data_IF_302056086444
#
_entry.id   IF_302056086444
#
_cell.length_a   1.000
_cell.length_b   1.000
_cell.length_c   1.000
_cell.angle_alpha   90.00
_cell.angle_beta   90.00
_cell.angle_gamma   90.00
#
_symmetry.space_group_name_H-M   'P 1'
#
loop_
_entity.id
_entity.type
_entity.pdbx_description
1 polymer ?
#
# COMPACT_ATOMS: atom_id res chain seq x y z
N UNK A 1 6.89 17.53 -10.29
CA UNK A 1 6.54 17.79 -11.37
C UNK A 1 5.55 18.46 -11.70
N UNK A 2 5.19 19.44 -12.26
CA UNK A 2 3.85 20.48 -12.23
C UNK A 2 3.59 19.46 -13.33
N UNK A 3 2.31 19.10 -13.64
CA UNK A 3 0.89 18.28 -14.12
C UNK A 3 0.67 19.48 -15.51
N UNK A 4 1.41 19.41 -16.70
CA UNK A 4 0.59 20.10 -18.10
C UNK A 4 -0.59 19.17 -18.33
N UNK A 5 -2.16 19.84 -17.77
CA UNK A 5 -3.01 19.13 -18.22
C UNK A 5 -3.61 19.13 -19.59
N UNK A 6 -3.14 20.14 -19.97
CA UNK A 6 -3.49 20.40 -21.38
C UNK A 6 -2.52 19.30 -22.26
N UNK A 7 -1.11 18.69 -22.58
CA UNK A 7 -0.68 17.85 -22.84
C UNK A 7 -0.97 16.07 -22.77
N UNK A 8 -1.42 16.64 -21.42
CA UNK A 8 -1.52 15.19 -20.88
C UNK A 8 -2.94 14.92 -21.41
N UNK A 9 -3.76 15.54 -21.28
CA UNK A 9 -4.89 15.27 -21.92
C UNK A 9 -5.53 14.97 -23.02
N UNK A 10 -4.12 15.10 -24.57
CA UNK A 10 -4.32 14.69 -25.83
C UNK A 10 -4.41 13.38 -25.79
N UNK A 11 -4.15 12.99 -24.71
CA UNK A 11 -4.04 11.36 -25.04
C UNK A 11 -5.11 10.81 -24.89
N UNK A 12 -6.46 11.21 -24.40
CA UNK A 12 -7.71 11.02 -23.89
C UNK A 12 -8.85 11.25 -24.97
N UNK A 13 -8.28 11.80 -26.25
CA UNK A 13 -9.06 12.30 -27.31
C UNK A 13 -10.87 12.84 -26.99
N UNK A 14 -10.86 13.58 -25.84
CA UNK A 14 -12.08 13.73 -25.62
C UNK A 14 -12.56 15.09 -26.12
N UNK A 15 -13.43 15.52 -26.55
CA UNK A 15 -14.37 16.25 -27.27
C UNK A 15 -13.28 17.91 -26.38
N UNK A 16 -13.23 18.95 -27.30
CA UNK A 16 -12.76 20.12 -26.86
C UNK A 16 -13.46 21.16 -25.56
N UNK A 17 -14.84 20.80 -25.57
CA UNK A 17 -15.46 21.44 -24.28
C UNK A 17 -14.95 20.41 -23.29
N UNK A 18 -15.42 19.31 -23.07
CA UNK A 18 -14.88 18.46 -22.32
C UNK A 18 -13.50 18.79 -21.31
N UNK A 19 -12.68 19.03 -22.39
CA UNK A 19 -11.50 18.74 -22.36
C UNK A 19 -11.25 20.31 -21.40
N UNK A 20 -11.74 21.27 -22.00
CA UNK A 20 -11.70 22.06 -21.64
C UNK A 20 -12.42 22.63 -19.77
N UNK A 21 -13.23 21.98 -19.79
CA UNK A 21 -13.92 22.32 -18.06
C UNK A 21 -13.18 21.05 -17.46
N UNK A 22 -12.80 19.98 -17.73
CA UNK A 22 -11.71 18.96 -17.20
C UNK A 22 -10.18 20.07 -16.57
N UNK A 23 -10.03 20.48 -17.53
CA UNK A 23 -8.50 21.15 -17.33
C UNK A 23 -8.60 22.51 -16.17
N UNK A 24 -9.92 23.08 -16.51
CA UNK A 24 -10.47 24.31 -15.17
C UNK A 24 -10.26 23.09 -13.96
N UNK A 25 -11.18 22.70 -14.00
CA UNK A 25 -11.32 21.40 -12.60
C UNK A 25 -10.38 21.34 -12.01
N UNK A 26 -9.48 20.80 -12.68
CA UNK A 26 -7.97 20.42 -12.09
C UNK A 26 -7.15 21.12 -11.75
N UNK A 27 -6.77 22.56 -12.38
CA UNK A 27 -6.25 23.23 -11.75
C UNK A 27 -6.87 23.88 -10.70
N UNK A 28 -7.85 24.42 -10.57
CA UNK A 28 -8.58 24.77 -9.15
C UNK A 28 -8.47 24.46 -8.23
N UNK A 29 -8.75 22.56 -8.48
CA UNK A 29 -9.32 21.58 -6.99
C UNK A 29 -7.95 20.77 -7.12
N UNK A 30 -7.16 19.90 -7.79
CA UNK A 30 -6.70 18.99 -7.96
C UNK A 30 -5.45 19.02 -6.47
N UNK A 31 -5.13 19.80 -6.37
CA UNK A 31 -4.34 19.98 -5.52
C UNK A 31 -4.25 20.25 -3.90
N UNK A 32 -5.86 20.11 -3.92
CA UNK A 32 -7.02 20.17 -2.56
C UNK A 32 -6.76 19.25 -1.78
N UNK A 33 -5.95 18.56 -0.69
CA UNK A 33 -6.49 17.20 -0.21
C UNK A 33 -8.35 17.33 0.34
N UNK A 34 -8.54 15.90 0.59
CA UNK A 34 -9.93 15.68 0.56
C UNK A 34 -10.37 16.47 2.35
N UNK A 35 -11.65 16.69 2.53
CA UNK A 35 -11.89 17.55 4.23
C UNK A 35 -11.45 16.66 4.87
N UNK A 36 -11.36 14.83 5.06
CA UNK A 36 -11.00 13.90 5.57
C UNK A 36 -9.06 14.06 6.34
N UNK A 37 -8.87 14.92 5.95
CA UNK A 37 -7.35 15.04 5.82
C UNK A 37 -6.99 16.08 7.00
N UNK A 38 -6.35 15.22 7.99
CA UNK A 38 -5.46 16.25 9.30
C UNK A 38 -5.08 17.12 9.78
N UNK A 39 -4.07 17.20 8.07
CA UNK A 39 -3.47 18.55 7.44
C UNK A 39 -4.01 19.30 6.21
N UNK A 40 -4.24 20.46 6.60
CA UNK A 40 -4.88 21.61 5.53
C UNK A 40 -3.02 21.59 4.00
N UNK A 41 -2.46 21.03 4.80
CA UNK A 41 -0.98 20.88 3.22
C UNK A 41 -2.01 20.25 1.67
N UNK A 42 -1.23 20.97 0.95
CA UNK A 42 -2.00 20.35 -0.36
C UNK A 42 -1.13 18.72 -0.60
N UNK A 43 -2.33 17.74 -1.60
CA UNK A 43 -1.62 16.44 -1.78
C UNK A 43 -0.51 16.30 -2.34
N UNK A 44 0.82 15.44 -2.78
CA UNK A 44 1.57 15.63 -3.58
C UNK A 44 1.04 15.38 -4.77
N UNK A 45 2.18 15.79 -5.76
CA UNK A 45 2.06 15.98 -7.53
C UNK A 45 1.59 14.43 -7.99
N UNK A 46 2.25 13.55 -7.04
CA UNK A 46 1.72 12.04 -7.55
C UNK A 46 0.44 11.52 -7.26
N UNK A 47 -0.30 11.98 -6.26
CA UNK A 47 -1.52 12.19 -5.95
C UNK A 47 -2.42 12.63 -7.16
N UNK A 48 -1.74 13.86 -6.84
CA UNK A 48 -2.64 14.67 -8.26
C UNK A 48 -2.88 13.90 -9.60
N UNK A 49 -1.56 13.68 -9.60
CA UNK A 49 -1.09 12.77 -11.56
C UNK A 49 -2.12 11.30 -11.31
N UNK A 50 -2.18 10.86 -10.07
CA UNK A 50 -3.43 9.46 -9.81
C UNK A 50 -4.66 9.61 -10.40
N UNK A 51 -4.95 10.67 -9.51
CA UNK A 51 -5.83 11.28 -9.28
C UNK A 51 -6.49 11.85 -10.63
N UNK A 52 -5.81 12.66 -11.50
CA UNK A 52 -6.21 12.40 -12.96
C UNK A 52 -6.32 11.93 -14.11
N UNK A 53 -4.56 10.67 -14.00
CA UNK A 53 -5.38 9.62 -14.81
C UNK A 53 -6.57 8.60 -14.67
N UNK A 54 -6.59 8.35 -13.10
CA UNK A 54 -7.96 7.74 -12.92
C UNK A 54 -9.09 7.99 -13.25
N UNK A 55 -9.54 9.55 -13.01
CA UNK A 55 -10.45 10.00 -13.60
C UNK A 55 -10.54 10.04 -15.24
N UNK A 56 -9.80 10.56 -15.94
CA UNK A 56 -9.65 10.55 -17.30
C UNK A 56 -10.13 8.72 -17.72
N UNK A 57 -8.93 8.47 -17.49
CA UNK A 57 -9.37 7.14 -18.04
C UNK A 57 -10.95 6.48 -17.58
N UNK A 58 -11.58 6.67 -16.41
CA UNK A 58 -12.76 6.71 -15.66
C UNK A 58 -14.07 7.41 -17.00
N UNK A 59 -13.43 8.36 -17.48
CA UNK A 59 -14.32 9.11 -18.85
C UNK A 59 -14.31 8.36 -19.97
N UNK A 60 -13.46 7.78 -20.29
CA UNK A 60 -13.08 7.11 -21.35
C UNK A 60 -13.92 6.03 -21.34
N UNK A 61 -13.39 5.35 -20.09
CA UNK A 61 -14.67 3.56 -19.89
C UNK A 61 -15.87 3.91 -19.95
N UNK A 62 -16.88 5.12 -19.66
CA UNK A 62 -18.05 5.83 -20.19
C UNK A 62 -18.00 6.18 -21.83
N UNK A 63 -17.37 6.42 -22.32
CA UNK A 63 -17.56 6.63 -23.93
C UNK A 63 -16.78 4.86 -25.02
N UNK A 64 -15.92 3.92 -24.03
CA UNK A 64 -16.10 2.81 -24.47
C UNK A 64 -18.14 1.88 -23.77
N UNK A 65 -18.33 2.42 -23.27
CA UNK A 65 -20.20 1.46 -22.75
C UNK A 65 -20.86 2.29 -23.66
N UNK A 66 -20.87 3.42 -24.41
CA UNK A 66 -21.30 4.28 -25.34
C UNK A 66 -22.03 5.59 -24.98
N UNK A 67 -21.51 6.01 -23.80
CA UNK A 67 -22.15 6.80 -22.95
C UNK A 67 -20.67 8.53 -23.42
N UNK A 68 -21.00 9.06 -24.59
CA UNK A 68 -20.04 9.77 -25.63
C UNK A 68 -20.74 11.33 -24.48
N UNK A 69 -19.37 11.77 -23.82
CA UNK A 69 -19.75 13.39 -23.17
C UNK A 69 -19.11 14.66 -23.21
N UNK A 70 -19.81 15.69 -24.39
CA UNK A 70 -19.75 16.48 -24.75
C UNK A 70 -19.42 17.38 -23.37
N UNK A 71 -19.76 17.27 -22.39
CA UNK A 71 -19.35 18.03 -20.97
C UNK A 71 -19.24 17.55 -19.90
N UNK A 72 -18.70 18.00 -18.82
CA UNK A 72 -18.39 16.93 -17.82
C UNK A 72 -19.42 16.95 -16.60
N UNK A 73 -20.15 18.44 -16.65
CA UNK A 73 -21.28 18.54 -15.89
C UNK A 73 -22.41 18.02 -16.49
N UNK A 74 -22.44 17.14 -17.73
CA UNK A 74 -23.56 16.11 -17.94
C UNK A 74 -23.70 15.04 -17.06
N UNK A 75 -22.89 14.64 -16.20
CA UNK A 75 -22.93 13.24 -15.83
C UNK A 75 -23.97 13.45 -14.69
N UNK A 76 -25.18 12.26 -14.64
CA UNK A 76 -26.01 11.95 -13.69
C UNK A 76 -25.62 10.44 -13.25
N UNK A 77 -26.32 9.94 -12.16
CA UNK A 77 -26.01 9.10 -11.56
C UNK A 77 -26.06 7.89 -12.30
N UNK A 78 -27.37 7.95 -13.50
CA UNK A 78 -27.21 6.39 -14.04
C UNK A 78 -26.23 6.13 -14.89
N UNK A 79 -25.10 7.28 -15.02
CA UNK A 79 -23.95 6.73 -15.52
C UNK A 79 -22.87 6.59 -14.46
N UNK A 80 -22.99 6.43 -13.44
CA UNK A 80 -22.60 6.19 -11.86
C UNK A 80 -22.57 4.27 -12.34
N UNK A 81 -23.91 4.30 -12.43
CA UNK A 81 -24.47 3.18 -12.02
C UNK A 81 -23.68 2.04 -13.47
N UNK A 82 -23.51 2.66 -14.75
CA UNK A 82 -23.32 1.78 -16.03
C UNK A 82 -22.13 1.50 -15.92
N UNK A 83 -21.24 2.56 -15.16
CA UNK A 83 -19.69 2.02 -14.81
C UNK A 83 -19.65 1.14 -13.98
N UNK A 84 -20.16 0.87 -13.02
CA UNK A 84 -19.93 0.23 -12.03
C UNK A 84 -20.29 -1.31 -12.61
N UNK A 85 -21.61 -1.38 -12.63
CA UNK A 85 -22.31 -2.58 -13.89
C UNK A 85 -20.67 -3.14 -15.27
N UNK A 86 -20.16 -1.98 -15.97
CA UNK A 86 -19.06 -2.15 -16.61
C UNK A 86 -17.73 -2.85 -16.08
N UNK A 87 -17.52 -2.10 -15.11
CA UNK A 87 -16.22 -2.50 -14.03
C UNK A 87 -16.56 -3.98 -13.58
N UNK A 88 -17.87 -4.28 -13.28
CA UNK A 88 -18.09 -5.89 -12.66
C UNK A 88 -18.06 -6.71 -13.57
N UNK A 89 -18.34 -6.76 -14.97
CA UNK A 89 -18.18 -7.00 -15.92
C UNK A 89 -16.66 -7.40 -16.52
N UNK A 90 -15.86 -6.90 -16.52
CA UNK A 90 -14.88 -6.50 -16.79
C UNK A 90 -13.94 -7.40 -15.28
N UNK A 91 -14.96 -7.91 -14.46
CA UNK A 91 -14.30 -8.34 -13.21
C UNK A 91 -13.01 -7.61 -12.84
N UNK A 92 -13.06 -6.27 -12.75
CA UNK A 92 -12.56 -5.17 -11.62
C UNK A 92 -12.66 -5.62 -10.37
N UNK A 93 -11.34 -6.35 -9.16
CA UNK A 93 -11.73 -5.98 -7.79
C UNK A 93 -12.34 -5.17 -7.18
N UNK A 94 -13.11 -5.03 -6.24
CA UNK A 94 -14.32 -4.72 -5.42
C UNK A 94 -13.04 -3.28 -4.87
N UNK A 95 -11.82 -3.08 -4.43
CA UNK A 95 -10.94 -2.15 -3.91
C UNK A 95 -10.76 -1.19 -4.97
N UNK A 96 -10.69 -1.55 -6.17
CA UNK A 96 -10.50 -0.58 -7.68
C UNK A 96 -11.82 -0.20 -7.93
N UNK A 97 -12.78 -0.53 -8.09
CA UNK A 97 -14.40 0.07 -8.02
C UNK A 97 -14.17 1.24 -6.86
N UNK A 98 -13.90 1.08 -5.85
CA UNK A 98 -14.58 1.73 -4.41
C UNK A 98 -12.89 2.72 -5.20
N UNK A 99 -12.25 2.52 -5.21
CA UNK A 99 -10.69 3.80 -5.42
C UNK A 99 -11.55 4.46 -6.79
N UNK A 100 -12.31 3.98 -7.79
CA UNK A 100 -13.12 4.84 -9.19
C UNK A 100 -14.00 5.75 -8.64
N UNK A 101 -14.61 4.75 -8.04
CA UNK A 101 -16.12 5.77 -7.19
C UNK A 101 -15.76 7.06 -6.41
N UNK A 102 -14.34 6.56 -5.41
CA UNK A 102 -14.07 7.63 -4.56
C UNK A 102 -13.20 9.15 -5.31
N UNK A 103 -12.81 8.60 -6.48
CA UNK A 103 -11.72 9.30 -7.33
C UNK A 103 -13.57 10.26 -7.84
N UNK A 104 -14.67 9.89 -8.83
CA UNK A 104 -15.52 10.34 -9.00
C UNK A 104 -16.87 10.62 -8.03
N UNK A 105 -16.48 10.68 -7.08
CA UNK A 105 -17.20 11.17 -5.94
C UNK A 105 -16.26 12.73 -5.37
N UNK A 106 -14.94 12.64 -5.64
CA UNK A 106 -14.21 13.84 -5.37
C UNK A 106 -14.42 15.29 -6.86
N UNK A 107 -14.27 14.50 -7.95
CA UNK A 107 -14.57 14.80 -9.22
C UNK A 107 -16.13 15.81 -8.86
N UNK A 108 -17.53 15.23 -7.83
CA UNK A 108 -18.58 15.55 -8.52
C UNK A 108 -18.81 16.67 -7.10
N UNK A 109 -17.94 17.08 -6.34
CA UNK A 109 -17.88 17.88 -5.25
C UNK A 109 -17.20 19.00 -6.14
N UNK A 110 -16.10 19.26 -7.34
CA UNK A 110 -15.40 19.96 -7.57
C UNK A 110 -16.95 20.20 -8.74
N UNK A 111 -17.53 19.94 -9.27
CA UNK A 111 -18.80 20.45 -10.21
C UNK A 111 -19.83 21.11 -10.09
N UNK A 112 -19.74 21.19 -8.03
CA UNK A 112 -21.08 21.23 -7.61
C UNK A 112 -21.94 20.62 -7.17
N UNK A 113 -21.89 19.11 -7.32
CA UNK A 113 -22.85 18.12 -7.61
C UNK A 113 -22.35 16.69 -6.12
N UNK A 114 -22.59 17.73 -4.72
CA UNK A 114 -21.74 16.64 -3.81
C UNK A 114 -23.08 15.15 -4.13
N UNK A 115 -23.86 15.10 -4.35
CA UNK A 115 -25.07 13.81 -4.30
C UNK A 115 -24.88 12.98 -5.69
N UNK A 116 -24.17 13.39 -6.57
CA UNK A 116 -24.32 12.89 -7.77
C UNK A 116 -23.52 11.04 -8.07
N UNK A 117 -23.16 10.88 -6.65
CA UNK A 117 -21.89 9.61 -6.45
C UNK A 117 -22.62 9.06 -5.01
N UNK A 118 -23.37 8.29 -4.97
CA UNK A 118 -23.53 7.75 -3.59
C UNK A 118 -22.68 7.17 -2.76
N UNK A 119 -22.40 6.78 -1.58
CA UNK A 119 -21.68 5.46 -1.04
C UNK A 119 -21.26 4.33 -1.66
N UNK A 120 -20.27 3.33 -1.94
CA UNK A 120 -20.09 2.26 -2.57
C UNK A 120 -21.13 1.30 -2.82
N UNK A 121 -21.22 0.97 -1.57
CA UNK A 121 -22.42 -0.23 -1.54
C UNK A 121 -23.98 0.25 -1.99
N UNK A 122 -24.48 1.16 -2.27
CA UNK A 122 -25.45 1.43 -3.50
C UNK A 122 -25.55 1.10 -4.26
N UNK A 123 -24.10 0.75 -5.17
CA UNK A 123 -24.09 0.19 -6.42
C UNK A 123 -23.54 -1.43 -6.63
N UNK A 124 -23.75 -2.10 -5.13
CA UNK A 124 -23.55 -3.49 -5.15
C UNK A 124 -24.66 -4.20 -4.75
N UNK A 125 -24.88 -5.73 -4.95
CA UNK A 125 -25.57 -6.31 -4.34
C UNK A 125 -24.99 -6.52 -3.23
N UNK A 126 -25.94 -7.13 -2.00
CA UNK A 126 -25.27 -7.91 -0.74
C UNK A 126 -24.31 -8.69 -1.11
N UNK A 127 -24.31 -9.78 -1.98
CA UNK A 127 -23.59 -10.89 -2.29
C UNK A 127 -22.16 -10.48 -2.81
N UNK A 128 -22.44 -9.14 -3.54
CA UNK A 128 -21.10 -8.59 -4.82
C UNK A 128 -20.40 -7.94 -3.62
N UNK A 129 -21.01 -7.23 -2.97
CA UNK A 129 -20.11 -6.82 -2.10
C UNK A 129 -19.36 -6.62 -0.70
N UNK A 130 -17.76 -7.47 -0.85
CA UNK A 130 -17.26 -8.45 -0.13
C UNK A 130 -16.06 -7.63 -0.12
N UNK A 131 -16.22 -6.50 0.42
CA UNK A 131 -14.48 -5.85 1.02
C UNK A 131 -13.81 -6.15 2.33
N UNK A 132 -13.34 -7.16 2.53
CA UNK A 132 -12.71 -7.66 3.30
C UNK A 132 -11.01 -6.97 3.42
N UNK A 133 -10.90 -6.16 4.62
CA UNK A 133 -10.05 -5.43 4.90
C UNK A 133 -8.90 -6.36 5.28
N UNK A 134 -9.30 -7.77 5.80
CA UNK A 134 -8.24 -8.85 6.80
C UNK A 134 -7.32 -9.56 5.46
N UNK A 135 -6.46 -9.58 5.71
CA UNK A 135 -5.30 -10.25 5.15
C UNK A 135 -6.20 -12.15 5.57
N UNK A 136 -6.31 -12.86 4.11
CA UNK A 136 -6.96 -13.88 3.74
C UNK A 136 -5.65 -14.99 3.31
N UNK A 137 -4.87 -14.52 2.76
CA UNK A 137 -3.51 -15.23 2.00
C UNK A 137 -2.14 -14.95 2.22
N UNK A 138 -1.64 -15.64 3.27
CA UNK A 138 -0.06 -15.37 2.98
C UNK A 138 0.69 -14.75 1.98
N UNK A 139 0.82 -13.19 2.13
CA UNK A 139 1.89 -12.93 1.46
C UNK A 139 3.54 -12.55 1.92
N UNK A 140 4.00 -13.58 2.41
CA UNK A 140 5.41 -13.19 2.99
C UNK A 140 5.65 -14.07 2.14
N UNK A 141 7.11 -14.24 1.97
CA UNK A 141 7.83 -15.17 0.98
C UNK A 141 8.48 -16.02 1.25
N UNK A 142 8.64 -16.47 2.61
CA UNK A 142 8.57 -17.80 3.14
C UNK A 142 7.38 -18.78 3.19
N UNK A 143 5.99 -18.32 3.39
CA UNK A 143 5.01 -18.41 2.80
C UNK A 143 4.53 -18.92 1.51
N UNK A 144 5.17 -18.67 0.76
CA UNK A 144 4.93 -18.73 -0.73
C UNK A 144 6.12 -19.97 -1.11
N UNK A 145 6.92 -20.64 -0.18
CA UNK A 145 8.27 -21.17 -0.95
C UNK A 145 9.17 -20.80 -1.29
N UNK A 146 9.12 -19.12 -0.98
CA UNK A 146 10.37 -18.84 -1.96
C UNK A 146 11.46 -18.91 -1.30
N UNK A 147 12.95 -19.20 -1.74
CA UNK A 147 14.73 -19.35 -1.07
C UNK A 147 14.29 -17.66 -1.67
N UNK A 148 14.46 -16.98 -0.03
CA UNK A 148 14.69 -15.63 -0.08
C UNK A 148 16.10 -15.58 -0.24
N UNK A 149 17.52 -15.78 0.01
CA UNK A 149 18.76 -16.01 0.09
C UNK A 149 19.19 -16.22 -1.45
N UNK A 150 18.63 -17.36 -2.32
CA UNK A 150 18.94 -17.69 -3.64
C UNK A 150 18.25 -16.00 -4.31
N UNK A 151 17.70 -16.14 -4.05
CA UNK A 151 16.61 -15.07 -4.91
C UNK A 151 17.30 -13.39 -4.79
N UNK A 152 17.98 -13.40 -3.70
CA UNK A 152 18.42 -11.94 -3.48
C UNK A 152 19.49 -11.96 -3.69
N UNK A 153 20.55 -13.20 -3.55
CA UNK A 153 21.82 -13.25 -4.64
C UNK A 153 21.62 -13.04 -6.03
N UNK A 154 20.78 -13.71 -6.76
CA UNK A 154 19.97 -13.29 -8.08
C UNK A 154 19.96 -11.91 -8.34
N UNK A 155 19.10 -11.05 -7.64
CA UNK A 155 19.14 -9.92 -7.40
C UNK A 155 20.49 -8.97 -7.91
N UNK A 156 21.24 -9.55 -6.57
CA UNK A 156 22.23 -9.08 -6.56
C UNK A 156 23.19 -8.85 -7.55
N UNK A 157 23.52 -9.79 -8.51
CA UNK A 157 24.17 -10.26 -9.49
C UNK A 157 23.89 -8.95 -10.57
N UNK A 158 22.56 -8.92 -10.72
CA UNK A 158 21.79 -7.78 -11.77
C UNK A 158 22.28 -5.94 -10.89
N UNK A 159 22.03 -6.17 -9.96
CA UNK A 159 21.63 -4.62 -9.41
C UNK A 159 22.09 -4.75 -7.88
N UNK A 160 23.63 -4.40 -7.55
CA UNK A 160 23.42 -4.69 -6.05
C UNK A 160 23.14 -3.49 -5.13
N UNK A 161 22.66 -2.35 -5.49
CA UNK A 161 21.73 -1.35 -4.87
C UNK A 161 20.42 -2.34 -4.42
N UNK A 162 20.02 -2.47 -5.45
CA UNK A 162 18.16 -3.19 -5.72
C UNK A 162 18.25 -4.07 -4.72
N UNK A 163 19.25 -5.03 -4.31
CA UNK A 163 19.55 -6.35 -3.61
C UNK A 163 19.47 -5.78 -1.94
N UNK A 164 20.37 -4.70 -1.84
CA UNK A 164 20.52 -3.88 -0.48
C UNK A 164 18.80 -3.47 -0.12
N UNK A 165 18.32 -2.75 -1.34
CA UNK A 165 17.15 -2.29 -0.74
C UNK A 165 16.00 -3.53 -0.62
N UNK A 166 15.91 -4.15 -1.13
CA UNK A 166 15.20 -5.68 -0.36
C UNK A 166 15.45 -6.12 1.19
N UNK A 167 16.91 -6.37 1.44
CA UNK A 167 17.43 -6.34 2.67
C UNK A 167 16.92 -5.75 3.62
N UNK A 168 16.87 -4.63 3.17
CA UNK A 168 16.38 -3.44 4.30
C UNK A 168 15.17 -3.50 4.20
N UNK A 169 13.97 -4.08 3.19
CA UNK A 169 12.80 -4.21 3.86
C UNK A 169 12.55 -5.71 4.49
N UNK A 170 13.17 -6.48 4.13
CA UNK A 170 13.10 -7.84 5.06
C UNK A 170 13.69 -7.79 6.23
N UNK A 171 14.44 -6.66 6.48
CA UNK A 171 15.55 -6.64 7.48
C UNK A 171 14.80 -5.64 9.10
N UNK A 172 13.71 -4.50 8.47
CA UNK A 172 13.54 -3.39 8.84
C UNK A 172 11.51 -3.22 8.57
N UNK A 173 11.72 -4.26 7.78
CA UNK A 173 10.21 -3.60 7.28
C UNK A 173 10.13 -2.84 6.55
N UNK A 174 10.87 -1.76 5.84
CA UNK A 174 10.80 -0.52 5.07
C UNK A 174 9.20 -0.80 3.78
N UNK A 175 9.13 0.45 3.51
CA UNK A 175 8.21 -0.11 2.26
C UNK A 175 9.34 0.67 1.20
N UNK A 176 9.14 0.03 -0.29
CA UNK A 176 10.12 0.29 -1.69
C UNK A 176 10.65 1.30 -1.52
N UNK A 177 9.76 3.23 -1.25
CA UNK A 177 10.05 4.54 -1.13
C UNK A 177 11.04 4.42 -0.31
N UNK A 178 11.14 3.99 1.28
CA UNK A 178 11.20 4.05 1.95
C UNK A 178 12.88 3.83 2.34
N UNK A 179 12.80 2.18 1.33
CA UNK A 179 14.41 1.41 1.41
C UNK A 179 15.07 2.36 0.11
N UNK A 180 14.59 2.99 -0.60
CA UNK A 180 15.52 3.66 -1.56
C UNK A 180 15.94 4.69 -1.14
N UNK A 181 15.26 5.91 -0.35
CA UNK A 181 15.46 6.78 0.31
C UNK A 181 15.98 6.98 1.44
N UNK A 182 16.37 5.92 2.26
CA UNK A 182 17.06 5.63 3.60
C UNK A 182 18.51 6.06 3.46
N UNK A 183 19.18 6.16 4.55
CA UNK A 183 20.18 6.85 4.61
C UNK A 183 21.09 6.22 5.35
N UNK A 184 22.01 5.11 5.47
CA UNK A 184 22.30 4.38 6.15
C UNK A 184 23.55 4.45 6.98
N UNK A 185 24.22 5.46 6.47
CA UNK A 185 25.40 5.58 7.12
C UNK A 185 24.76 6.39 8.56
N UNK A 186 23.74 7.49 8.29
CA UNK A 186 22.98 7.89 9.51
C UNK A 186 22.18 6.77 10.18
N UNK A 187 21.63 5.61 9.80
CA UNK A 187 20.81 4.32 10.06
C UNK A 187 22.16 3.53 11.66
N UNK A 188 23.56 3.48 11.12
CA UNK A 188 24.57 3.03 11.89
C UNK A 188 24.42 3.77 13.15
N UNK A 189 24.97 4.86 12.57
CA UNK A 189 25.12 6.24 14.20
C UNK A 189 23.61 5.77 15.31
N UNK A 190 22.94 5.70 14.33
CA UNK A 190 21.11 5.80 15.55
C UNK A 190 21.28 4.28 15.91
N UNK A 191 22.01 3.31 15.39
CA UNK A 191 21.23 2.08 15.64
C UNK A 191 22.49 1.84 17.01
N UNK A 192 23.85 2.16 16.88
CA UNK A 192 24.83 2.21 17.74
C UNK A 192 24.31 3.24 19.18
N UNK A 193 23.69 4.45 19.39
CA UNK A 193 23.51 5.43 20.10
C UNK A 193 22.21 4.84 20.69
N UNK A 194 20.93 3.66 20.14
CA UNK A 194 19.80 3.95 20.81
C UNK A 194 18.84 2.65 20.55
N UNK A 195 19.76 1.60 19.72
CA UNK A 195 19.34 0.36 19.35
C UNK A 195 18.00 0.92 18.75
N UNK A 196 18.21 1.37 17.69
CA UNK A 196 17.12 1.86 17.14
C UNK A 196 17.60 2.48 15.91
N UNK A 197 16.86 2.36 14.25
CA UNK A 197 16.53 3.32 13.47
C UNK A 197 15.33 4.34 12.86
N UNK A 198 15.68 5.36 12.89
CA UNK A 198 14.10 6.08 12.04
C UNK A 198 14.22 6.19 10.92
N UNK A 199 13.35 5.63 10.44
CA UNK A 199 12.91 5.49 8.74
C UNK A 199 12.06 7.10 8.62
N UNK A 200 12.35 8.07 8.04
CA UNK A 200 11.59 8.90 7.28
C UNK A 200 11.46 9.47 6.65
N UNK A 201 12.20 9.00 6.02
CA UNK A 201 12.58 9.47 4.36
C UNK A 201 11.60 8.31 3.60
N UNK A 202 11.35 9.14 1.98
CA UNK A 202 10.05 8.25 1.57
C UNK A 202 8.84 7.69 2.18
N UNK A 203 8.45 7.98 3.48
CA UNK A 203 7.43 7.35 3.76
C UNK A 203 6.38 8.37 3.39
N UNK A 204 5.10 7.49 3.77
CA UNK A 204 3.63 8.03 2.71
C UNK A 204 3.12 9.04 3.56
N UNK A 205 3.20 10.15 3.07
CA UNK A 205 2.50 11.34 3.70
C UNK A 205 3.63 11.79 4.52
N UNK A 206 4.85 11.79 4.87
CA UNK A 206 5.91 12.12 5.75
C UNK A 206 5.41 11.84 7.00
N UNK A 207 5.72 10.45 7.67
CA UNK A 207 5.00 9.68 8.92
C UNK A 207 6.24 9.19 9.14
N UNK A 208 7.44 9.96 9.97
CA UNK A 208 8.65 8.98 10.20
C UNK A 208 7.95 7.66 11.35
N UNK A 209 8.72 6.74 11.81
CA UNK A 209 9.02 5.48 12.51
C UNK A 209 10.08 5.29 13.14
N UNK A 210 10.04 4.71 14.56
CA UNK A 210 11.10 4.40 14.97
C UNK A 210 11.13 2.54 14.46
N UNK A 211 12.04 2.24 14.70
CA UNK A 211 12.12 0.55 14.24
C UNK A 211 13.35 0.27 14.93
N UNK A 212 12.81 -0.50 16.17
CA UNK A 212 14.14 -1.01 16.90
C UNK A 212 14.63 -2.47 16.42
N UNK A 213 16.72 -2.45 17.30
CA UNK A 213 16.92 -3.63 16.63
C UNK A 213 16.68 -4.64 17.53
N UNK A 214 16.29 -5.85 16.81
CA UNK A 214 15.97 -7.28 17.39
C UNK A 214 17.21 -8.61 17.03
N UNK A 215 18.15 -8.14 16.36
CA UNK A 215 18.68 -9.57 15.49
C UNK A 215 19.95 -8.67 15.00
N UNK A 216 21.05 -9.19 15.42
CA UNK A 216 22.89 -8.84 15.05
C UNK A 216 22.32 -8.84 13.46
N UNK A 217 21.54 -9.69 12.53
CA UNK A 217 21.36 -9.65 11.02
C UNK A 217 20.84 -8.42 10.69
N UNK A 218 20.17 -7.18 11.74
CA UNK A 218 19.74 -6.15 11.20
C UNK A 218 21.18 -5.07 11.61
N UNK A 219 22.34 -5.25 12.36
CA UNK A 219 23.62 -4.62 12.17
C UNK A 219 24.34 -5.07 10.80
N UNK A 220 24.22 -6.11 10.77
CA UNK A 220 24.74 -6.47 9.28
C UNK A 220 24.71 -5.72 8.07
N UNK A 221 23.58 -5.97 8.53
CA UNK A 221 22.21 -5.61 6.76
C UNK A 221 22.85 -3.69 6.79
N UNK A 222 22.74 -2.86 8.03
CA UNK A 222 22.98 -1.64 8.08
C UNK A 222 24.56 -1.42 7.59
N UNK A 223 25.57 -2.21 8.20
CA UNK A 223 26.83 -1.77 7.77
C UNK A 223 27.27 -2.41 6.45
N UNK A 224 26.53 -3.16 5.94
CA UNK A 224 26.30 -3.51 4.68
C UNK A 224 26.08 -2.39 3.19
N UNK A 225 24.68 -1.86 4.33
CA UNK A 225 24.19 -0.68 3.26
C UNK A 225 24.68 0.47 3.37
N UNK A 226 25.28 0.78 4.36
CA UNK A 226 26.52 2.07 4.65
C UNK A 226 27.56 2.08 3.68
N UNK A 227 28.19 0.66 3.59
CA UNK A 227 29.54 0.66 2.50
C UNK A 227 29.14 1.03 1.14
N UNK A 228 28.05 0.55 1.11
CA UNK A 228 27.22 0.95 -0.64
C UNK A 228 27.01 2.57 -0.76
N UNK A 229 26.53 3.14 0.57
CA UNK A 229 26.70 4.71 0.46
C UNK A 229 27.44 5.42 0.12
N UNK A 230 27.74 6.18 -1.01
CA UNK A 230 28.86 6.80 -0.96
C UNK A 230 29.16 8.14 0.04
N UNK A 231 28.53 8.14 0.58
CA UNK A 231 28.57 9.67 1.80
C UNK A 231 27.45 9.63 2.94
N UNK A 232 27.98 10.22 3.73
CA UNK A 232 26.84 10.29 5.22
C UNK A 232 25.43 10.67 5.27
N UNK A 233 25.09 11.92 4.14
CA UNK A 233 23.79 11.81 3.62
C UNK A 233 22.76 11.66 2.61
N UNK A 234 23.70 10.60 1.70
CA UNK A 234 22.92 10.41 0.67
C UNK A 234 22.53 8.88 0.90
N UNK A 235 21.15 8.98 0.30
CA UNK A 235 20.51 8.01 0.45
C UNK A 235 20.42 6.89 -0.63
N UNK A 236 20.27 5.52 -0.28
CA UNK A 236 20.22 4.54 -1.15
C UNK A 236 20.15 4.59 -2.98
N UNK A 237 19.81 5.73 -2.91
CA UNK A 237 19.88 5.96 -4.57
C UNK A 237 20.94 6.55 -5.25
N UNK A 238 21.55 5.86 -6.29
CA UNK A 238 22.88 6.54 -6.61
C UNK A 238 23.08 7.51 -7.35
N UNK A 239 24.10 8.72 -6.98
CA UNK A 239 23.80 9.77 -7.52
C UNK A 239 23.60 10.29 -9.01
N UNK A 240 23.73 9.79 -10.20
CA UNK A 240 23.44 9.68 -11.38
C UNK A 240 21.49 9.56 -11.59
N UNK A 241 20.82 9.19 -10.33
CA UNK A 241 19.46 8.82 -10.53
C UNK A 241 18.50 9.70 -9.63
N UNK A 242 17.36 10.35 -10.43
CA UNK A 242 16.63 11.07 -10.07
C UNK A 242 15.42 9.76 -9.44
N UNK A 243 14.61 10.18 -7.99
CA UNK A 243 13.66 8.82 -7.50
C UNK A 243 13.00 8.19 -8.49
N UNK A 244 12.39 9.28 -9.36
CA UNK A 244 11.60 8.10 -10.21
C UNK A 244 12.17 7.08 -11.43
N UNK A 245 13.30 7.58 -12.08
CA UNK A 245 14.07 7.21 -12.94
C UNK A 245 14.70 5.90 -11.91
N UNK A 246 15.40 5.77 -10.75
CA UNK A 246 15.94 4.64 -9.90
C UNK A 246 14.53 3.72 -9.31
N UNK A 247 13.18 4.08 -9.58
CA UNK A 247 12.25 3.46 -8.98
C UNK A 247 12.03 2.60 -10.53
N UNK A 248 11.79 3.24 -11.56
CA UNK A 248 11.72 2.33 -12.62
C UNK A 248 12.81 0.94 -13.05
N UNK A 249 14.30 1.78 -12.52
CA UNK A 249 15.33 0.44 -12.68
C UNK A 249 14.86 -0.67 -11.57
N UNK A 250 14.63 -0.08 -10.51
CA UNK A 250 13.94 -1.13 -9.40
C UNK A 250 13.04 -1.97 -9.85
N UNK A 251 11.90 -1.47 -10.56
CA UNK A 251 11.03 -2.43 -11.41
C UNK A 251 11.16 -3.31 -12.39
N UNK A 252 12.00 -2.54 -13.08
CA UNK A 252 12.31 -3.29 -14.06
C UNK A 252 13.13 -4.56 -13.33
N UNK A 253 14.47 -4.82 -12.56
CA UNK A 253 14.86 -5.95 -11.75
C UNK A 253 13.90 -6.73 -11.08
N UNK A 254 13.30 -6.12 -10.53
CA UNK A 254 11.79 -7.10 -10.02
C UNK A 254 11.20 -7.85 -11.15
N UNK A 255 11.06 -7.25 -12.37
CA UNK A 255 10.65 -8.15 -13.82
C UNK A 255 11.33 -9.19 -14.10
N UNK A 256 12.53 -8.60 -14.22
CA UNK A 256 13.81 -9.58 -14.53
C UNK A 256 14.04 -10.68 -13.71
N UNK A 257 13.93 -10.91 -12.67
CA UNK A 257 13.90 -11.73 -11.58
C UNK A 257 13.10 -12.87 -11.64
N UNK A 258 11.25 -12.13 -12.02
CA UNK A 258 10.15 -12.80 -12.08
C UNK A 258 9.63 -12.15 -10.58
N UNK A 259 9.71 -11.25 -9.59
CA UNK A 259 9.30 -10.94 -8.63
C UNK A 259 8.00 -10.24 -8.85
N UNK A 260 7.15 -10.93 -9.14
CA UNK A 260 5.65 -10.19 -9.75
C UNK A 260 4.70 -11.08 -9.73
N UNK A 261 3.80 -10.34 -9.27
CA UNK A 261 1.90 -11.46 -8.73
C UNK A 261 1.89 -12.38 -9.35
N UNK A 262 1.76 -12.49 -10.86
CA UNK A 262 1.36 -13.35 -11.75
C UNK A 262 3.06 -13.74 -12.52
N UNK A 263 3.88 -14.00 -11.53
CA UNK A 263 5.27 -14.46 -12.02
C UNK A 263 5.45 -16.03 -11.10
N UNK A 264 6.51 -16.76 -11.77
CA UNK A 264 6.51 -18.04 -11.41
C UNK A 264 6.84 -17.75 -10.06
N UNK A 265 7.15 -16.88 -9.14
CA UNK A 265 7.42 -16.95 -7.83
C UNK A 265 6.33 -16.36 -7.05
N UNK A 266 5.54 -16.08 -8.02
CA UNK A 266 4.04 -15.30 -7.26
C UNK A 266 4.02 -14.16 -6.35
N UNK A 267 4.87 -13.85 -5.65
CA UNK A 267 5.76 -12.64 -4.51
C UNK A 267 6.05 -11.20 -5.21
N UNK A 268 5.31 -10.28 -4.03
CA UNK A 268 6.39 -8.93 -4.77
C UNK A 268 7.18 -8.24 -3.85
N UNK A 269 8.05 -7.81 -3.60
CA UNK A 269 9.02 -7.06 -2.97
C UNK A 269 8.04 -6.30 -1.72
N UNK A 270 6.99 -6.70 -1.98
CA UNK A 270 6.41 -5.83 -0.43
C UNK A 270 5.60 -7.22 0.21
N UNK A 271 6.02 -8.28 -0.26
CA UNK A 271 5.66 -9.58 0.62
C UNK A 271 6.96 -9.72 1.94
N UNK A 272 7.85 -8.78 1.35
CA UNK A 272 9.40 -8.80 2.58
C UNK A 272 9.00 -8.15 3.66
N UNK A 273 8.05 -6.78 3.19
CA UNK A 273 7.61 -6.46 4.70
C UNK A 273 6.62 -6.89 5.61
N UNK A 274 5.86 -8.10 5.01
CA UNK A 274 4.79 -8.88 5.52
C UNK A 274 5.64 -9.74 6.40
N UNK A 275 7.03 -10.50 5.57
CA UNK A 275 7.74 -10.94 6.23
C UNK A 275 8.43 -10.62 7.77
N UNK A 276 8.68 -9.55 7.79
CA UNK A 276 8.93 -8.98 9.02
C UNK A 276 7.99 -8.50 9.84
N UNK A 277 6.85 -8.46 9.76
CA UNK A 277 5.72 -8.06 10.33
C UNK A 277 5.34 -9.18 11.15
N UNK A 278 5.29 -10.39 10.54
CA UNK A 278 4.96 -11.47 11.30
C UNK A 278 6.27 -12.14 11.83
N UNK A 279 6.85 -12.35 11.36
CA UNK A 279 8.47 -12.17 12.30
C UNK A 279 8.57 -11.68 13.41
N UNK A 280 8.10 -10.08 13.53
CA UNK A 280 8.00 -9.24 14.67
C UNK A 280 6.45 -9.77 15.80
N UNK A 281 5.63 -10.21 15.17
CA UNK A 281 4.36 -10.98 15.67
C UNK A 281 4.93 -12.14 16.59
N UNK A 282 5.59 -13.04 15.68
CA UNK A 282 5.48 -14.38 15.96
C UNK A 282 6.98 -14.58 17.04
N UNK A 283 7.78 -13.60 16.84
CA UNK A 283 8.83 -13.14 18.13
C UNK A 283 8.09 -12.90 19.34
N UNK A 284 7.58 -12.56 19.46
CA UNK A 284 6.25 -11.60 20.60
C UNK A 284 5.45 -13.03 21.22
N UNK A 285 5.21 -13.57 20.54
CA UNK A 285 3.63 -14.35 20.66
C UNK A 285 4.14 -15.41 20.71
N UNK A 286 5.45 -16.10 20.57
CA UNK A 286 5.76 -17.37 20.25
C UNK A 286 5.23 -18.04 19.64
N UNK A 287 4.32 -17.69 18.43
CA UNK A 287 3.30 -18.92 17.61
C UNK A 287 3.05 -17.71 16.30
N UNK A 288 3.59 -18.53 15.00
CA UNK A 288 2.90 -17.69 14.01
C UNK A 288 1.84 -16.74 13.78
N UNK A 289 1.03 -16.43 12.59
CA UNK A 289 0.05 -14.88 12.90
C UNK A 289 -1.28 -15.91 12.04
N UNK A 290 -1.66 -15.58 12.35
CA UNK A 290 -3.39 -15.93 11.75
C UNK A 290 -2.94 -16.63 10.28
N UNK A 291 -2.97 -15.20 9.83
CA UNK A 291 -2.58 -15.36 7.96
C UNK A 291 -1.54 -16.60 7.99
N UNK A 292 -0.36 -17.16 8.92
CA UNK A 292 -0.03 -18.03 8.70
C UNK A 292 -0.17 -19.13 9.33
N UNK A 293 -1.25 -19.44 9.75
CA UNK A 293 -2.30 -20.57 10.06
C UNK A 293 -2.14 -20.25 12.04
N UNK A 294 -1.66 -19.49 12.38
CA UNK A 294 -1.17 -19.91 13.97
C UNK A 294 -2.95 -19.48 14.94
N UNK A 295 -2.72 -19.76 15.84
CA UNK A 295 -4.29 -19.73 16.64
C UNK A 295 -3.68 -20.01 18.11
N UNK A 296 -4.66 -19.98 19.17
CA UNK A 296 -4.47 -20.53 20.41
C UNK A 296 -3.59 -19.14 21.62
N UNK A 297 -3.76 -17.96 20.98
CA UNK A 297 -2.53 -17.10 21.59
C UNK A 297 -3.22 -16.77 23.05
N UNK A 298 -2.11 -16.14 24.03
CA UNK A 298 -2.95 -15.20 24.79
C UNK A 298 -3.50 -13.88 24.36
N UNK A 299 -4.45 -13.64 24.97
CA UNK A 299 -5.05 -11.87 24.03
C UNK A 299 -4.48 -11.31 24.98
N UNK A 300 -3.86 -11.18 25.66
CA UNK A 300 -3.20 -9.73 26.41
C UNK A 300 -1.80 -9.60 25.42
N UNK A 301 -1.10 -10.81 25.20
CA UNK A 301 0.04 -10.66 24.52
C UNK A 301 -0.22 -10.82 22.92
N UNK A 302 -0.69 -11.61 22.06
CA UNK A 302 -1.73 -10.61 20.63
C UNK A 302 -2.05 -9.05 20.49
N UNK A 303 -2.52 -8.25 21.69
CA UNK A 303 -2.95 -7.47 21.61
C UNK A 303 -2.26 -6.60 21.49
N UNK A 304 -0.77 -6.87 22.47
CA UNK A 304 0.43 -6.26 22.44
C UNK A 304 1.34 -6.25 21.10
N UNK A 305 1.22 -7.08 20.63
CA UNK A 305 2.06 -7.72 19.44
C UNK A 305 1.64 -6.70 18.54
N UNK A 306 0.18 -6.92 18.42
CA UNK A 306 -0.79 -6.46 17.31
C UNK A 306 -0.19 -4.68 17.76
N UNK A 307 -0.13 -3.91 18.44
CA UNK A 307 0.24 -2.46 18.96
C UNK A 307 1.73 -2.16 18.21
N UNK A 308 3.04 -3.39 18.46
CA UNK A 308 4.00 -3.26 18.66
C UNK A 308 3.61 -3.12 16.31
N UNK A 309 2.96 -3.94 16.11
CA UNK A 309 3.02 -4.61 14.55
C UNK A 309 2.41 -3.04 14.01
N UNK A 310 1.57 -2.98 14.43
CA UNK A 310 1.16 -1.27 14.40
C UNK A 310 2.03 0.47 14.47
N UNK A 311 3.10 0.08 14.97
CA UNK A 311 3.92 1.19 15.08
C UNK A 311 5.00 0.64 14.00
N UNK A 312 5.87 -0.41 14.38
CA UNK A 312 6.64 -0.79 13.34
C UNK A 312 6.02 -0.56 11.97
N UNK A 313 4.42 -0.86 11.18
CA UNK A 313 4.16 -0.52 10.43
C UNK A 313 3.97 0.71 9.44
N UNK A 314 4.29 1.98 10.34
CA UNK A 314 3.97 3.52 10.45
C UNK A 314 2.54 3.78 10.58
N UNK A 315 1.63 2.63 11.29
CA UNK A 315 0.08 2.89 11.11
C UNK A 315 -0.87 3.30 12.25
N UNK A 316 -1.17 4.53 11.87
CA UNK A 316 -2.00 4.82 13.64
C UNK A 316 -3.41 4.46 14.04
N UNK A 317 -3.30 3.26 13.10
CA UNK A 317 -4.80 2.42 13.53
C UNK A 317 -4.40 1.21 13.56
N UNK A 318 -5.42 0.54 14.65
CA UNK A 318 -5.13 -0.95 15.00
C UNK A 318 -5.57 -1.66 14.11
N UNK A 319 -6.90 -1.17 13.34
CA UNK A 319 -7.40 -1.71 11.62
C UNK A 319 -6.16 -2.44 11.07
N UNK A 320 -5.17 -1.65 10.94
CA UNK A 320 -4.29 -1.84 9.68
C UNK A 320 -3.32 -2.72 9.75
N UNK A 321 -3.04 -3.41 10.88
CA UNK A 321 -2.62 -4.69 11.44
C UNK A 321 -3.19 -5.69 10.93
N UNK A 322 -4.60 -6.24 9.99
CA UNK A 322 -5.17 -6.75 10.43
C UNK A 322 -4.78 -6.87 8.35
N UNK A 323 -4.29 -6.55 7.81
CA UNK A 323 -3.61 -5.91 6.58
C UNK A 323 -2.38 -7.08 6.28
N UNK A 324 -1.93 -7.14 7.87
CA UNK A 324 -0.31 -8.27 7.16
C UNK A 324 -0.86 -9.26 8.63
N UNK A 325 -1.11 -9.43 9.66
CA UNK A 325 -1.64 -10.53 10.51
C UNK A 325 -2.86 -11.51 10.11
N UNK A 326 -3.79 -10.74 9.46
CA UNK A 326 -5.25 -11.50 9.24
C UNK A 326 -6.20 -10.39 10.61
N UNK A 327 -7.06 -12.18 10.86
CA UNK A 327 -8.18 -11.52 11.70
C UNK A 327 -7.78 -11.69 13.12
N UNK A 328 -6.69 -11.34 13.74
CA UNK A 328 -6.02 -11.67 15.23
C UNK A 328 -7.70 -11.69 16.43
N UNK A 329 -8.04 -10.28 16.04
CA UNK A 329 -9.29 -10.20 16.92
C UNK A 329 -10.32 -11.03 16.51
N UNK A 330 -10.73 -11.26 15.61
CA UNK A 330 -11.92 -12.16 15.19
C UNK A 330 -12.06 -13.44 15.48
N UNK A 331 -10.60 -13.79 15.55
CA UNK A 331 -10.27 -15.39 16.28
C UNK A 331 -10.03 -15.71 17.64
N UNK A 332 -9.25 -14.63 18.10
CA UNK A 332 -9.55 -14.63 19.57
C UNK A 332 -10.66 -14.27 20.06
N UNK A 333 -11.88 -13.73 19.57
CA UNK A 333 -13.47 -13.37 19.79
C UNK A 333 -14.11 -14.77 19.96
N UNK A 334 -13.91 -15.89 18.67
CA UNK A 334 -14.29 -16.82 18.12
C UNK A 334 -13.87 -18.23 19.47
N UNK A 335 -12.73 -17.55 19.81
CA UNK A 335 -11.93 -18.77 20.63
C UNK A 335 -12.44 -18.40 22.32
N UNK A 336 -12.63 -17.52 22.32
CA UNK A 336 -13.24 -17.38 23.71
C UNK A 336 -14.93 -17.11 23.62
N UNK A 337 -15.42 -16.98 22.59
CA UNK A 337 -16.98 -17.51 22.62
C UNK A 337 -16.99 -19.23 22.37
N UNK A 338 -16.01 -19.62 21.56
CA UNK A 338 -16.22 -21.19 21.89
C UNK A 338 -16.00 -21.58 23.18
N UNK A 339 -14.51 -21.24 23.95
CA UNK A 339 -14.25 -21.68 25.18
C UNK A 339 -15.43 -21.42 26.04
N UNK A 340 -16.22 -19.89 26.37
CA UNK A 340 -17.19 -20.19 26.94
C UNK A 340 -18.43 -21.34 26.52
N UNK A 341 -18.38 -21.42 25.67
CA UNK A 341 -19.47 -22.33 25.69
C UNK A 341 -19.24 -23.58 26.11
N UNK A 342 -18.42 -24.41 25.90
CA UNK A 342 -17.71 -25.04 26.10
C UNK A 342 -17.58 -25.25 27.99
N UNK A 343 -17.22 -24.22 28.64
CA UNK A 343 -17.52 -24.11 30.07
C UNK A 343 -18.24 -23.89 30.75
N UNK A 344 -19.74 -23.47 29.41
CA UNK A 344 -20.90 -23.74 30.21
C UNK A 344 -21.72 -25.41 30.12
N UNK A 345 -21.24 -26.10 28.86
CA UNK A 345 -21.63 -27.72 29.23
C UNK A 345 -21.82 -28.75 30.25
N UNK A 346 -20.15 -28.07 30.70
CA UNK A 346 -19.37 -28.97 31.99
C UNK A 346 -20.40 -28.94 33.23
N UNK A 347 -21.18 -28.39 33.12
CA UNK A 347 -21.72 -27.20 34.38
C UNK A 347 -23.27 -27.59 35.19
N UNK A 348 -23.11 -29.02 34.76
CA UNK A 348 -24.64 -29.95 35.09
C UNK A 348 -24.30 -31.60 34.79
N UNK A 349 -23.94 -31.94 35.81
CA UNK A 349 -24.25 -33.72 35.95
C UNK A 349 -23.90 -33.52 37.36
#
# INVERSE_FOLDING_TARGET
>A
MRIDYYVEMDRYGFPPRLRRELEILFKQHNHKASNNRRTGKPVSDKTQYRRFVNLCATLNDLKDIGYRKESVYTLKEKHVYALVSYWQEKEDGIGTIDNKLSYLRTLSLWMGKPGLVGGSRKYFTLVSYQRKPIAEKDKTWSGNCVDILAVLKKVRVIDPVVAMQLELQLAFGMRVEESMCYQPIRGVIEALDRAAINVSKGTKGGRGREVGLEDVVQIDVLERAANLAVDHNRSMIPGEYSLERWRNRYYYVMRVVGIKRDGKLQVTSHGLRHEYLNGVFARIVGKPSPVKGGGGYDAGLARMAMRIVVERAGHWSRHKSQAYLGGVLQKLQKERTAARKKGAGDGIH
#
